data_IF_475268377786
#
_entry.id   IF_475268377786
#
_cell.length_a   1.000
_cell.length_b   1.000
_cell.length_c   1.000
_cell.angle_alpha   90.00
_cell.angle_beta   90.00
_cell.angle_gamma   90.00
#
_symmetry.space_group_name_H-M   'P 1'
#
loop_
_entity.id
_entity.type
_entity.pdbx_description
1 polymer ?
#
# COMPACT_ATOMS: atom_id res chain seq x y z
N UNK A 1 1.42 5.01 -14.00
CA UNK A 1 2.31 5.70 -13.57
C UNK A 1 1.67 6.22 -12.23
N UNK A 2 2.55 6.36 -10.87
CA UNK A 2 2.21 6.18 -9.49
C UNK A 2 1.85 7.94 -9.33
N UNK A 3 0.95 8.36 -8.64
CA UNK A 3 0.58 9.47 -8.43
C UNK A 3 0.86 9.80 -6.92
N UNK A 4 1.57 10.21 -6.40
CA UNK A 4 2.29 10.40 -5.07
C UNK A 4 3.23 9.60 -4.60
N UNK A 5 4.32 9.78 -3.39
CA UNK A 5 5.39 8.46 -3.14
C UNK A 5 4.73 7.73 -2.27
N UNK A 6 5.20 6.31 -2.56
CA UNK A 6 4.97 5.05 -1.93
C UNK A 6 4.81 5.06 -0.28
N UNK A 7 4.00 4.61 0.28
CA UNK A 7 4.34 4.89 1.72
C UNK A 7 4.40 3.29 2.13
N UNK A 8 5.33 2.70 2.96
CA UNK A 8 5.39 1.40 3.55
C UNK A 8 4.42 1.88 5.01
N UNK A 9 3.60 0.57 5.42
CA UNK A 9 3.14 0.85 6.43
C UNK A 9 3.80 0.09 8.15
N UNK A 10 3.84 -0.14 9.02
CA UNK A 10 4.52 -0.72 9.87
C UNK A 10 5.61 -2.14 9.15
N UNK A 11 6.48 -1.71 10.02
CA UNK A 11 7.39 -2.65 9.56
C UNK A 11 7.38 -3.97 10.44
N UNK A 12 7.72 -5.05 10.49
CA UNK A 12 7.65 -5.94 11.54
C UNK A 12 9.01 -6.85 10.89
N UNK A 13 9.17 -7.51 11.97
CA UNK A 13 10.05 -8.53 12.12
C UNK A 13 9.75 -10.26 12.07
N UNK A 14 9.74 -11.09 11.15
CA UNK A 14 9.23 -12.20 11.18
C UNK A 14 10.61 -13.25 11.78
N UNK A 15 10.90 -13.66 12.97
CA UNK A 15 12.06 -14.38 12.89
C UNK A 15 12.00 -15.61 12.51
N UNK A 16 11.01 -16.23 12.77
CA UNK A 16 11.03 -18.01 11.76
C UNK A 16 11.50 -17.96 10.50
N UNK A 17 11.19 -16.86 9.88
CA UNK A 17 11.11 -16.40 8.16
C UNK A 17 12.89 -15.54 8.21
N UNK A 18 13.31 -15.58 9.11
CA UNK A 18 14.34 -14.07 9.08
C UNK A 18 14.50 -13.33 8.14
N UNK A 19 13.11 -12.83 7.90
CA UNK A 19 12.86 -11.70 6.83
C UNK A 19 11.82 -10.50 7.39
N UNK A 20 12.06 -8.96 7.05
CA UNK A 20 10.80 -8.00 7.36
C UNK A 20 9.31 -8.40 6.63
N UNK A 21 8.68 -8.36 7.19
CA UNK A 21 7.25 -8.06 6.52
C UNK A 21 6.83 -6.62 6.46
N UNK A 22 5.99 -5.37 5.67
CA UNK A 22 5.10 -4.76 5.77
C UNK A 22 4.58 -4.71 4.58
N UNK A 23 3.08 -3.99 4.84
CA UNK A 23 2.07 -3.55 3.49
C UNK A 23 2.95 -2.28 3.06
N UNK A 24 3.02 -2.34 1.85
CA UNK A 24 3.33 -1.13 1.21
C UNK A 24 2.26 -1.11 -0.23
N UNK A 25 1.78 0.41 0.29
CA UNK A 25 0.98 1.63 -0.43
C UNK A 25 1.11 2.00 -1.59
N UNK A 26 1.02 1.82 -2.79
CA UNK A 26 1.26 2.20 -4.09
C UNK A 26 0.33 3.25 -4.66
N UNK A 27 -0.21 4.42 -4.52
CA UNK A 27 -0.75 5.21 -5.40
C UNK A 27 -0.37 5.46 -6.88
N UNK A 28 -1.62 4.93 -7.61
CA UNK A 28 -1.96 4.41 -8.39
C UNK A 28 -2.90 5.62 -9.04
N UNK A 29 -3.42 5.88 -10.49
CA UNK A 29 -3.88 6.82 -11.17
C UNK A 29 -5.50 6.07 -10.95
N UNK A 30 -5.60 4.51 -10.44
CA UNK A 30 -6.97 4.10 -10.40
C UNK A 30 -6.81 3.96 -9.28
N UNK A 31 -6.69 4.55 -8.18
CA UNK A 31 -6.36 4.25 -6.99
C UNK A 31 -5.39 3.97 -6.09
N UNK A 32 -5.27 3.93 -4.69
CA UNK A 32 -4.27 2.96 -3.95
C UNK A 32 -3.91 1.31 -3.64
N UNK A 33 -3.36 0.70 -4.37
CA UNK A 33 -2.57 -0.50 -4.46
C UNK A 33 -1.69 -0.82 -3.11
N UNK A 34 -2.64 -1.81 -1.91
CA UNK A 34 -1.93 -1.95 -1.05
C UNK A 34 -0.93 -3.67 -1.05
N UNK A 35 0.04 -3.97 -1.36
CA UNK A 35 0.75 -5.02 -1.89
C UNK A 35 1.74 -5.78 -0.21
N UNK A 36 1.19 -6.71 0.05
CA UNK A 36 2.25 -7.79 1.21
C UNK A 36 3.42 -7.62 0.01
N UNK A 37 4.15 -7.28 0.93
CA UNK A 37 5.92 -7.50 1.12
C UNK A 37 6.64 -8.09 2.40
N UNK A 38 7.68 -8.98 1.57
CA UNK A 38 8.88 -9.39 2.87
C UNK A 38 9.59 -9.13 2.06
N UNK A 39 10.81 -8.90 3.02
CA UNK A 39 12.24 -8.79 2.40
C UNK A 39 13.01 -9.38 3.30
N UNK A 40 13.94 -10.61 2.89
CA UNK A 40 15.17 -11.68 3.56
C UNK A 40 16.09 -10.71 3.91
N UNK A 41 16.43 -10.29 5.57
CA UNK A 41 17.52 -9.73 5.89
C UNK A 41 17.48 -9.97 7.02
N UNK A 42 19.14 -9.89 8.24
CA UNK A 42 19.01 -10.16 9.69
C UNK A 42 18.18 -8.72 10.22
N UNK A 43 17.86 -9.06 11.51
CA UNK A 43 17.71 -7.86 12.49
C UNK A 43 17.97 -7.37 12.51
N UNK A 44 19.41 -7.03 12.54
CA UNK A 44 20.20 -6.21 12.34
C UNK A 44 20.54 -4.84 10.71
N UNK A 45 19.81 -5.63 10.09
CA UNK A 45 19.82 -4.53 8.82
C UNK A 45 19.73 -3.40 8.73
N UNK A 46 19.59 -2.27 8.26
CA UNK A 46 19.58 -0.74 8.23
C UNK A 46 18.37 -0.48 7.87
N UNK A 47 17.75 0.44 8.29
CA UNK A 47 16.42 0.43 7.93
C UNK A 47 16.24 1.13 6.59
N UNK A 48 17.19 1.78 6.33
CA UNK A 48 16.97 2.26 4.50
C UNK A 48 16.82 1.23 3.91
N UNK A 49 18.18 -0.14 3.91
CA UNK A 49 18.09 -1.31 3.33
C UNK A 49 16.80 -2.03 3.16
N UNK A 50 16.64 -2.16 4.13
CA UNK A 50 15.32 -2.89 4.41
C UNK A 50 13.59 -2.40 4.06
N UNK A 51 13.75 -1.23 4.13
CA UNK A 51 12.71 -0.01 3.25
C UNK A 51 13.11 -0.17 1.69
N UNK A 52 13.60 -0.05 1.32
CA UNK A 52 14.23 -0.01 -0.11
C UNK A 52 13.94 -1.81 -0.72
N UNK A 53 14.50 -2.62 0.23
CA UNK A 53 13.87 -4.22 -0.49
C UNK A 53 12.41 -4.38 -0.22
N UNK A 54 11.77 -3.74 0.49
CA UNK A 54 10.16 -3.86 0.46
C UNK A 54 9.66 -3.30 -0.24
N UNK A 55 10.03 -2.01 -0.57
CA UNK A 55 9.46 -1.33 -2.24
C UNK A 55 9.74 -1.78 -3.52
N UNK A 56 10.77 -2.58 -3.12
CA UNK A 56 11.14 -3.09 -4.91
C UNK A 56 10.49 -4.47 -5.07
N UNK A 57 10.69 -5.22 -3.73
CA UNK A 57 9.16 -6.37 -3.76
C UNK A 57 8.29 -5.86 -3.80
N UNK A 58 7.72 -5.10 -3.46
CA UNK A 58 6.10 -4.58 -3.74
C UNK A 58 6.09 -4.42 -4.81
N UNK A 59 6.99 -3.99 -5.65
CA UNK A 59 6.76 -2.80 -7.54
C UNK A 59 6.77 -4.01 -8.05
N UNK A 60 7.77 -5.19 -7.75
CA UNK A 60 7.89 -6.37 -8.53
C UNK A 60 6.40 -7.22 -8.37
N UNK A 61 5.58 -7.28 -7.23
CA UNK A 61 4.74 -8.25 -7.57
C UNK A 61 3.12 -7.20 -7.43
N UNK A 62 3.80 -6.12 -8.12
CA UNK A 62 2.17 -5.07 -8.13
C UNK A 62 1.35 -6.06 -9.88
N UNK A 63 2.24 -6.70 -10.62
CA UNK A 63 1.68 -7.18 -11.74
C UNK A 63 1.90 -8.86 -11.28
N UNK A 64 2.39 -9.29 -10.47
CA UNK A 64 2.34 -10.87 -10.21
C UNK A 64 1.01 -11.24 -10.05
N UNK A 65 0.45 -12.62 -10.68
CA UNK A 65 -0.65 -13.09 -10.61
C UNK A 65 -0.86 -13.51 -9.03
N UNK A 66 -0.11 -14.09 -8.30
CA UNK A 66 -0.31 -15.14 -6.57
C UNK A 66 0.25 -13.76 -6.19
N UNK A 67 0.22 -12.61 -6.45
CA UNK A 67 1.00 -11.71 -5.13
C UNK A 67 -0.95 -11.19 -4.66
N UNK A 68 -0.57 -11.14 -2.96
CA UNK A 68 -1.68 -10.95 -2.27
C UNK A 68 -1.74 -9.37 -2.34
N UNK A 69 -2.69 -9.09 -3.10
CA UNK A 69 -2.99 -7.01 -3.13
C UNK A 69 -4.47 -6.75 -3.11
N UNK A 70 -4.91 -5.54 -2.27
CA UNK A 70 -5.63 -5.01 -2.20
C UNK A 70 -5.92 -3.60 -3.30
N UNK A 71 -7.20 -3.28 -3.65
CA UNK A 71 -7.55 -2.06 -4.28
C UNK A 71 -8.54 -0.97 -3.80
N UNK A 72 -8.21 -0.08 -3.50
CA UNK A 72 -8.87 0.91 -3.07
C UNK A 72 -9.54 2.04 -3.78
N UNK A 73 -10.68 2.03 -4.71
CA UNK A 73 -10.68 2.88 -6.09
C UNK A 73 -10.32 4.36 -5.50
N UNK A 74 -9.90 4.98 -5.99
CA UNK A 74 -9.53 6.30 -5.96
C UNK A 74 -10.82 6.88 -5.71
N UNK A 75 -11.93 6.90 -3.87
CA UNK A 75 -13.05 7.37 -4.00
C UNK A 75 -13.18 8.95 -3.84
N UNK A 76 -13.92 9.20 -4.98
CA UNK A 76 -14.00 11.06 -4.89
C UNK A 76 -14.23 11.63 -3.82
N UNK A 77 -14.07 12.37 -3.81
CA UNK A 77 -14.07 13.29 -2.48
C UNK A 77 -15.96 13.36 -2.29
N UNK A 78 -16.64 12.79 -1.31
CA UNK A 78 -17.77 12.53 -1.30
C UNK A 78 -18.64 14.37 -0.85
N UNK A 79 -19.07 14.59 -2.36
CA UNK A 79 -19.69 15.88 -2.52
C UNK A 79 -20.90 15.95 -2.07
N UNK A 80 -20.76 16.83 -1.00
CA UNK A 80 -22.15 16.63 0.00
C UNK A 80 -23.32 17.40 -0.69
N UNK A 81 -23.92 16.67 -1.19
CA UNK A 81 -25.12 17.05 -1.73
C UNK A 81 -25.77 17.96 -1.16
N UNK A 82 -26.09 19.09 -1.19
CA UNK A 82 -26.62 19.82 -0.10
C UNK A 82 -28.25 19.08 -0.25
N UNK A 83 -28.61 18.69 1.71
CA UNK A 83 -29.93 18.12 2.21
C UNK A 83 -31.20 18.55 1.04
N UNK A 84 -31.91 18.09 0.03
CA UNK A 84 -32.61 19.00 -0.79
C UNK A 84 -33.95 18.94 0.21
N UNK A 85 -34.19 20.10 0.09
CA UNK A 85 -35.00 20.36 1.34
C UNK A 85 -36.76 20.12 0.80
N UNK A 86 -37.80 19.65 1.11
CA UNK A 86 -38.98 19.57 0.36
C UNK A 86 -39.82 20.36 0.40
N UNK A 87 -40.07 20.39 -1.02
CA UNK A 87 -40.93 21.83 -1.39
C UNK A 87 -42.32 21.54 -0.42
N UNK A 88 -42.68 22.82 0.10
CA UNK A 88 -43.87 22.98 1.21
C UNK A 88 -44.70 23.64 -0.16
N UNK A 89 -46.00 23.14 -0.06
CA UNK A 89 -46.71 23.73 -1.31
C UNK A 89 -47.77 25.29 -0.64
#
# INVERSE_FOLDING_TARGET
MHNGSPRIDEIRYNAAEECFEALVTLNTIDGAMRIASAYPAPVTAEFEEVSNGLLRNALRNRTAPEALRSRAPSTPPRRHLPHCMPFAA
#
